data_IF_424403447306
#
_entry.id   IF_424403447306
#
_cell.length_a   1.000
_cell.length_b   1.000
_cell.length_c   1.000
_cell.angle_alpha   90.00
_cell.angle_beta   90.00
_cell.angle_gamma   90.00
#
_symmetry.space_group_name_H-M   'P 1'
#
loop_
_entity.id
_entity.type
_entity.pdbx_description
1 polymer ?
2 non-polymer ?
3 non-polymer ?
4 non-polymer ?
5 water ?
#
# COMPACT_ATOMS: atom_id res chain seq x y z
N UNK A 1 32.45 27.45 4.83
CA UNK A 1 31.01 27.42 5.12
C UNK A 1 30.22 27.86 3.91
N UNK A 2 30.94 28.02 2.81
CA UNK A 2 30.41 28.51 1.55
C UNK A 2 31.50 28.37 0.51
N UNK A 3 32.72 28.10 0.99
CA UNK A 3 33.90 28.16 0.13
C UNK A 3 34.43 26.78 -0.25
N UNK A 4 33.83 25.69 0.25
CA UNK A 4 34.33 24.35 -0.03
C UNK A 4 33.19 23.42 -0.44
N UNK A 5 32.15 23.97 -1.07
CA UNK A 5 31.01 23.16 -1.49
C UNK A 5 31.41 22.09 -2.49
N UNK A 6 32.46 22.32 -3.30
CA UNK A 6 32.82 21.32 -4.29
C UNK A 6 33.20 20.00 -3.61
N UNK A 7 33.80 20.06 -2.43
CA UNK A 7 34.17 18.82 -1.75
C UNK A 7 32.94 18.06 -1.27
N UNK A 8 31.97 18.76 -0.71
CA UNK A 8 30.73 18.12 -0.28
C UNK A 8 30.02 17.46 -1.45
N UNK A 9 29.97 18.15 -2.60
CA UNK A 9 29.35 17.57 -3.79
C UNK A 9 30.10 16.34 -4.23
N UNK A 10 31.44 16.41 -4.24
CA UNK A 10 32.24 15.27 -4.67
C UNK A 10 31.94 14.05 -3.81
N UNK A 11 31.93 14.24 -2.49
CA UNK A 11 31.64 13.13 -1.58
C UNK A 11 30.24 12.58 -1.77
N UNK A 12 29.24 13.46 -1.90
CA UNK A 12 27.87 12.99 -1.98
C UNK A 12 27.61 12.32 -3.33
N UNK A 13 28.24 12.79 -4.41
CA UNK A 13 28.10 12.11 -5.69
C UNK A 13 28.78 10.75 -5.67
N UNK A 14 29.91 10.63 -4.97
CA UNK A 14 30.53 9.31 -4.78
C UNK A 14 29.57 8.39 -4.04
N UNK A 15 28.95 8.88 -2.96
CA UNK A 15 27.96 8.07 -2.26
C UNK A 15 26.81 7.71 -3.18
N UNK A 16 26.28 8.70 -3.92
CA UNK A 16 25.15 8.43 -4.80
C UNK A 16 25.50 7.46 -5.92
N UNK A 17 26.74 7.41 -6.37
CA UNK A 17 27.10 6.41 -7.37
C UNK A 17 26.91 4.98 -6.86
N UNK A 18 26.84 4.79 -5.55
CA UNK A 18 26.65 3.50 -4.89
C UNK A 18 25.20 3.29 -4.43
N UNK A 19 24.30 4.20 -4.78
CA UNK A 19 22.89 4.18 -4.41
C UNK A 19 22.02 4.20 -5.66
N UNK A 20 22.27 5.14 -6.56
CA UNK A 20 21.42 5.36 -7.73
C UNK A 20 21.65 4.25 -8.75
N UNK A 21 20.54 3.75 -9.30
CA UNK A 21 20.58 2.73 -10.34
C UNK A 21 19.85 3.27 -11.57
N UNK A 22 20.53 3.21 -12.73
CA UNK A 22 19.94 3.72 -13.97
C UNK A 22 19.18 2.60 -14.66
N UNK A 23 18.14 2.94 -15.40
CA UNK A 23 17.24 1.92 -15.93
C UNK A 23 17.71 1.43 -17.28
N UNK A 24 17.18 0.28 -17.68
CA UNK A 24 17.35 -0.16 -19.04
C UNK A 24 16.45 0.71 -19.94
N UNK A 25 16.70 0.66 -21.21
CA UNK A 25 15.90 1.47 -22.11
C UNK A 25 16.46 2.86 -22.30
N UNK A 26 15.62 3.68 -22.92
CA UNK A 26 15.96 5.03 -23.32
C UNK A 26 15.31 6.09 -22.45
N UNK A 27 16.08 7.12 -22.16
CA UNK A 27 15.67 8.22 -21.32
C UNK A 27 16.67 9.36 -21.53
N UNK A 28 16.35 10.52 -20.97
CA UNK A 28 17.15 11.74 -21.06
C UNK A 28 18.28 11.62 -20.04
N UNK A 29 19.49 11.32 -20.52
CA UNK A 29 20.63 11.14 -19.62
C UNK A 29 20.99 12.43 -18.90
N UNK A 30 20.85 13.58 -19.54
CA UNK A 30 21.21 14.82 -18.88
C UNK A 30 20.25 15.11 -17.74
N UNK A 31 18.98 14.78 -17.91
CA UNK A 31 18.01 15.00 -16.83
C UNK A 31 18.22 14.02 -15.70
N UNK A 32 18.56 12.76 -16.00
CA UNK A 32 18.89 11.84 -14.92
C UNK A 32 20.06 12.36 -14.13
N UNK A 33 21.07 12.89 -14.82
CA UNK A 33 22.22 13.43 -14.12
C UNK A 33 21.82 14.63 -13.27
N UNK A 34 20.93 15.48 -13.78
CA UNK A 34 20.42 16.62 -12.99
C UNK A 34 19.74 16.16 -11.70
N UNK A 35 18.99 15.06 -11.75
CA UNK A 35 18.38 14.52 -10.55
C UNK A 35 19.42 14.08 -9.53
N UNK A 36 20.46 13.38 -10.00
CA UNK A 36 21.55 12.99 -9.11
C UNK A 36 22.19 14.23 -8.49
N UNK A 37 22.39 15.27 -9.29
CA UNK A 37 23.00 16.50 -8.78
C UNK A 37 22.15 17.12 -7.68
N UNK A 38 20.83 17.14 -7.85
CA UNK A 38 19.97 17.71 -6.81
C UNK A 38 20.00 16.86 -5.54
N UNK A 39 20.03 15.53 -5.69
CA UNK A 39 20.11 14.66 -4.53
C UNK A 39 21.41 14.89 -3.77
N UNK A 40 22.48 15.32 -4.45
CA UNK A 40 23.76 15.56 -3.82
C UNK A 40 23.73 16.73 -2.84
N UNK A 41 22.66 17.53 -2.83
CA UNK A 41 22.50 18.56 -1.81
C UNK A 41 22.12 18.00 -0.46
N UNK A 42 21.57 16.80 -0.39
CA UNK A 42 21.17 16.20 0.88
C UNK A 42 22.40 15.95 1.74
N UNK A 43 22.28 16.16 3.05
CA UNK A 43 23.40 15.96 3.95
C UNK A 43 23.97 14.54 3.76
N UNK A 44 25.30 14.47 3.66
CA UNK A 44 25.99 13.22 3.40
C UNK A 44 25.72 12.15 4.44
N UNK A 45 25.52 12.53 5.71
CA UNK A 45 25.30 11.53 6.75
C UNK A 45 24.07 10.70 6.40
N UNK A 46 23.01 11.34 5.89
CA UNK A 46 21.81 10.60 5.51
C UNK A 46 22.08 9.69 4.32
N UNK A 47 22.75 10.23 3.30
CA UNK A 47 23.04 9.45 2.10
C UNK A 47 23.89 8.23 2.44
N UNK A 48 24.90 8.39 3.30
CA UNK A 48 25.73 7.25 3.70
C UNK A 48 24.94 6.23 4.52
N UNK A 49 23.95 6.68 5.29
CA UNK A 49 23.10 5.75 6.03
C UNK A 49 22.20 4.97 5.08
N UNK A 50 21.64 5.63 4.05
CA UNK A 50 20.88 4.89 3.03
C UNK A 50 21.76 3.82 2.39
N UNK A 51 22.98 4.20 2.02
CA UNK A 51 23.90 3.27 1.38
C UNK A 51 24.18 2.06 2.28
N UNK A 52 24.41 2.28 3.57
CA UNK A 52 24.67 1.18 4.50
C UNK A 52 23.50 0.20 4.54
N UNK A 53 22.27 0.72 4.42
CA UNK A 53 21.07 -0.10 4.44
C UNK A 53 20.73 -0.67 3.06
N UNK A 54 21.62 -0.49 2.08
CA UNK A 54 21.46 -1.02 0.72
C UNK A 54 20.22 -0.53 0.02
N UNK A 55 19.81 0.68 0.33
CA UNK A 55 18.73 1.33 -0.38
C UNK A 55 19.23 1.74 -1.75
N UNK A 56 18.47 1.42 -2.76
CA UNK A 56 18.73 1.87 -4.11
C UNK A 56 17.71 2.93 -4.50
N UNK A 57 18.18 3.96 -5.16
CA UNK A 57 17.32 4.97 -5.76
C UNK A 57 17.20 4.57 -7.23
N UNK A 58 16.06 4.00 -7.59
CA UNK A 58 15.85 3.51 -8.94
C UNK A 58 15.25 4.62 -9.80
N UNK A 59 16.01 5.11 -10.77
CA UNK A 59 15.50 6.04 -11.75
C UNK A 59 14.82 5.24 -12.85
N UNK A 60 13.66 5.71 -13.28
CA UNK A 60 12.83 4.95 -14.20
C UNK A 60 12.67 5.65 -15.53
N UNK A 61 12.66 4.85 -16.59
CA UNK A 61 12.48 5.31 -17.96
C UNK A 61 11.01 5.28 -18.40
N UNK A 62 10.11 4.84 -17.54
CA UNK A 62 8.70 4.78 -17.84
C UNK A 62 7.86 4.89 -16.58
N UNK A 63 6.60 4.45 -16.69
CA UNK A 63 5.66 4.58 -15.59
C UNK A 63 6.05 3.69 -14.42
N UNK A 64 5.74 4.17 -13.21
CA UNK A 64 6.06 3.42 -12.01
C UNK A 64 5.47 2.02 -12.02
N UNK A 65 4.21 1.90 -12.37
CA UNK A 65 3.52 0.61 -12.30
C UNK A 65 3.87 -0.31 -13.45
N UNK A 66 4.68 0.14 -14.40
CA UNK A 66 5.19 -0.75 -15.43
C UNK A 66 6.45 -1.48 -14.98
N UNK A 67 7.01 -1.15 -13.82
CA UNK A 67 8.09 -1.92 -13.21
C UNK A 67 7.50 -3.13 -12.48
N UNK A 68 8.10 -4.30 -12.66
CA UNK A 68 7.58 -5.51 -12.01
C UNK A 68 7.33 -5.32 -10.53
N UNK A 69 8.25 -4.67 -9.81
CA UNK A 69 8.14 -4.57 -8.36
C UNK A 69 6.96 -3.73 -7.90
N UNK A 70 6.43 -2.85 -8.76
CA UNK A 70 5.35 -1.95 -8.38
C UNK A 70 4.05 -2.27 -9.11
N UNK A 71 4.00 -3.36 -9.87
CA UNK A 71 2.79 -3.70 -10.61
C UNK A 71 1.60 -3.90 -9.68
N UNK A 72 1.83 -4.33 -8.44
CA UNK A 72 0.72 -4.50 -7.51
C UNK A 72 -0.04 -3.21 -7.29
N UNK A 73 0.55 -2.06 -7.60
CA UNK A 73 -0.11 -0.77 -7.46
C UNK A 73 -0.96 -0.37 -8.67
N UNK A 74 -0.99 -1.15 -9.74
CA UNK A 74 -1.80 -0.82 -10.89
C UNK A 74 -3.26 -0.65 -10.47
N UNK A 75 -3.86 0.49 -10.82
CA UNK A 75 -5.25 0.72 -10.55
C UNK A 75 -5.57 1.19 -9.15
N UNK A 76 -4.59 1.26 -8.29
CA UNK A 76 -4.76 1.60 -6.89
C UNK A 76 -4.67 3.10 -6.68
N UNK A 77 -5.58 3.63 -5.87
CA UNK A 77 -5.65 5.06 -5.61
C UNK A 77 -4.76 5.40 -4.41
N UNK A 78 -3.80 6.31 -4.55
CA UNK A 78 -3.01 6.75 -3.41
C UNK A 78 -3.85 7.41 -2.32
N UNK A 79 -3.36 7.32 -1.08
CA UNK A 79 -4.01 8.04 0.02
C UNK A 79 -4.14 9.53 -0.29
N UNK A 80 -5.33 10.08 -0.07
CA UNK A 80 -5.57 11.47 -0.33
C UNK A 80 -5.97 11.79 -1.75
N UNK A 81 -5.99 10.79 -2.63
CA UNK A 81 -6.34 10.97 -4.03
C UNK A 81 -7.71 10.43 -4.36
N UNK A 82 -8.51 10.13 -3.34
CA UNK A 82 -9.87 9.64 -3.56
C UNK A 82 -10.65 10.73 -4.29
N UNK A 83 -11.46 10.33 -5.27
CA UNK A 83 -12.27 11.29 -5.98
C UNK A 83 -11.61 11.94 -7.17
N UNK A 84 -10.34 11.66 -7.43
CA UNK A 84 -9.65 12.33 -8.52
C UNK A 84 -9.74 11.58 -9.83
N UNK A 85 -10.11 10.31 -9.81
CA UNK A 85 -10.00 9.51 -11.01
C UNK A 85 -8.58 9.05 -11.32
N UNK A 86 -7.60 9.39 -10.49
CA UNK A 86 -6.21 9.05 -10.77
C UNK A 86 -5.77 7.91 -9.86
N UNK A 87 -4.74 7.20 -10.34
CA UNK A 87 -4.21 6.05 -9.60
C UNK A 87 -2.68 6.10 -9.59
N UNK A 88 -2.05 5.11 -8.95
CA UNK A 88 -0.60 5.04 -8.96
C UNK A 88 -0.02 4.93 -10.36
N UNK A 89 -0.83 4.47 -11.33
CA UNK A 89 -0.33 4.44 -12.70
C UNK A 89 0.09 5.84 -13.16
N UNK A 90 -0.54 6.87 -12.60
CA UNK A 90 -0.32 8.26 -12.97
C UNK A 90 0.72 8.96 -12.09
N UNK A 91 1.27 8.30 -11.09
CA UNK A 91 2.13 8.94 -10.09
C UNK A 91 3.58 8.66 -10.46
N UNK A 92 4.47 9.66 -10.48
CA UNK A 92 5.82 9.46 -11.02
C UNK A 92 6.87 9.02 -10.02
N UNK A 93 6.57 8.96 -8.73
CA UNK A 93 7.59 8.59 -7.76
C UNK A 93 6.96 8.03 -6.51
N UNK A 94 7.77 7.25 -5.80
CA UNK A 94 7.40 6.65 -4.52
C UNK A 94 8.64 6.55 -3.67
N UNK A 95 8.44 6.65 -2.36
CA UNK A 95 9.53 6.53 -1.41
C UNK A 95 9.03 5.95 -0.10
N UNK A 96 9.93 5.30 0.61
CA UNK A 96 9.61 4.62 1.85
C UNK A 96 10.64 3.52 2.06
N UNK A 97 10.23 2.26 1.95
CA UNK A 97 11.18 1.16 2.06
C UNK A 97 12.08 1.09 0.83
N UNK A 98 11.59 1.57 -0.31
CA UNK A 98 12.35 1.68 -1.55
C UNK A 98 12.16 3.09 -2.08
N UNK A 99 12.87 3.42 -3.17
CA UNK A 99 12.73 4.72 -3.85
C UNK A 99 12.71 4.47 -5.35
N UNK A 100 11.71 5.01 -6.03
CA UNK A 100 11.61 4.87 -7.47
C UNK A 100 11.07 6.18 -8.04
N UNK A 101 11.72 6.67 -9.09
CA UNK A 101 11.52 8.01 -9.61
C UNK A 101 11.56 8.04 -11.13
N UNK A 102 10.53 8.62 -11.74
CA UNK A 102 10.50 8.72 -13.19
C UNK A 102 11.33 9.92 -13.65
N UNK A 103 12.25 9.66 -14.57
CA UNK A 103 13.13 10.70 -15.09
C UNK A 103 12.32 11.68 -15.91
N UNK A 104 12.52 12.98 -15.64
CA UNK A 104 11.80 14.04 -16.28
C UNK A 104 10.69 14.65 -15.44
N UNK A 105 10.33 14.02 -14.33
CA UNK A 105 9.14 14.43 -13.57
C UNK A 105 9.51 15.09 -12.24
N UNK A 106 10.71 15.66 -12.16
CA UNK A 106 11.15 16.30 -10.92
C UNK A 106 10.28 17.46 -10.50
N UNK A 107 9.95 18.35 -11.42
CA UNK A 107 9.38 19.62 -11.01
C UNK A 107 7.96 19.47 -10.49
N UNK A 108 7.58 20.41 -9.62
CA UNK A 108 6.23 20.45 -9.08
C UNK A 108 5.25 20.50 -10.24
N UNK A 109 4.20 19.69 -10.16
CA UNK A 109 3.18 19.64 -11.17
C UNK A 109 3.36 18.58 -12.22
N UNK A 110 4.50 17.89 -12.25
CA UNK A 110 4.70 16.81 -13.21
C UNK A 110 4.09 15.53 -12.65
N UNK A 111 2.77 15.57 -12.50
CA UNK A 111 2.07 14.43 -11.94
C UNK A 111 2.11 14.31 -10.44
N UNK A 112 2.65 15.30 -9.75
CA UNK A 112 2.77 15.21 -8.30
C UNK A 112 2.87 16.63 -7.78
N UNK A 113 2.69 16.78 -6.46
CA UNK A 113 2.54 18.08 -5.84
C UNK A 113 3.77 18.55 -5.06
N UNK A 114 4.85 17.80 -5.07
CA UNK A 114 6.04 18.16 -4.30
C UNK A 114 6.88 19.23 -4.99
N UNK A 115 7.62 20.00 -4.19
CA UNK A 115 8.50 21.01 -4.74
C UNK A 115 9.58 20.39 -5.59
N UNK A 116 9.93 19.14 -5.30
CA UNK A 116 10.89 18.38 -6.09
C UNK A 116 10.67 16.90 -5.79
N UNK A 117 10.53 16.10 -6.85
CA UNK A 117 10.17 14.71 -6.69
C UNK A 117 11.26 13.93 -5.96
N UNK A 118 12.50 13.98 -6.44
CA UNK A 118 13.53 13.12 -5.88
C UNK A 118 13.83 13.43 -4.41
N UNK A 119 13.77 14.71 -4.02
CA UNK A 119 14.02 15.04 -2.62
C UNK A 119 12.87 14.57 -1.73
N UNK A 120 11.63 14.75 -2.19
CA UNK A 120 10.48 14.32 -1.39
C UNK A 120 10.51 12.80 -1.18
N UNK A 121 10.68 12.03 -2.26
CA UNK A 121 10.65 10.57 -2.12
C UNK A 121 11.83 10.07 -1.29
N UNK A 122 13.02 10.63 -1.51
CA UNK A 122 14.17 10.19 -0.74
C UNK A 122 13.99 10.55 0.72
N UNK A 123 13.34 11.68 1.02
CA UNK A 123 13.03 12.03 2.41
C UNK A 123 12.16 10.95 3.06
N UNK A 124 11.18 10.41 2.35
CA UNK A 124 10.40 9.30 2.91
C UNK A 124 11.31 8.14 3.32
N UNK A 125 12.27 7.79 2.47
CA UNK A 125 13.20 6.69 2.79
C UNK A 125 14.10 7.02 3.97
N UNK A 126 14.57 8.27 4.05
CA UNK A 126 15.36 8.69 5.20
C UNK A 126 14.53 8.61 6.48
N UNK A 127 13.31 9.13 6.44
CA UNK A 127 12.38 9.03 7.58
C UNK A 127 12.27 7.58 8.04
N UNK A 128 11.97 6.66 7.11
CA UNK A 128 11.65 5.29 7.47
C UNK A 128 12.88 4.45 7.81
N UNK A 129 13.90 4.50 6.96
CA UNK A 129 15.02 3.58 7.07
C UNK A 129 16.08 4.11 8.03
N UNK A 130 16.35 5.41 7.97
CA UNK A 130 17.47 5.98 8.73
C UNK A 130 17.03 6.49 10.08
N UNK A 131 15.85 7.12 10.15
CA UNK A 131 15.39 7.83 11.34
C UNK A 131 14.27 7.13 12.10
N UNK A 132 13.99 5.86 11.80
CA UNK A 132 13.06 5.06 12.57
C UNK A 132 11.68 5.72 12.66
N UNK A 133 11.18 6.18 11.51
CA UNK A 133 9.86 6.82 11.42
C UNK A 133 9.73 8.02 12.36
N UNK A 134 10.71 8.92 12.30
CA UNK A 134 10.68 10.13 13.11
C UNK A 134 9.45 11.00 12.85
N UNK A 135 8.82 10.90 11.69
CA UNK A 135 7.59 11.66 11.43
C UNK A 135 6.44 11.23 12.32
N UNK A 136 6.52 10.05 12.92
CA UNK A 136 5.52 9.55 13.85
C UNK A 136 5.87 9.84 15.31
N UNK A 137 7.01 10.48 15.58
CA UNK A 137 7.45 10.70 16.94
C UNK A 137 6.59 11.76 17.63
N UNK A 138 6.57 11.69 18.95
CA UNK A 138 5.85 12.70 19.71
C UNK A 138 6.42 14.09 19.48
N UNK A 139 7.75 14.19 19.36
CA UNK A 139 8.36 15.48 19.10
C UNK A 139 7.84 16.07 17.78
N UNK A 140 7.87 15.29 16.72
CA UNK A 140 7.45 15.82 15.44
C UNK A 140 5.95 16.05 15.42
N UNK A 141 5.17 15.24 16.13
CA UNK A 141 3.72 15.45 16.17
C UNK A 141 3.38 16.85 16.69
N UNK A 142 4.12 17.30 17.71
CA UNK A 142 3.86 18.62 18.28
C UNK A 142 4.21 19.72 17.27
N UNK A 143 5.32 19.55 16.55
CA UNK A 143 5.70 20.51 15.51
C UNK A 143 4.67 20.54 14.42
N UNK A 144 4.27 19.35 13.96
CA UNK A 144 3.27 19.20 12.90
C UNK A 144 1.92 19.81 13.28
N UNK A 145 1.51 19.66 14.53
CA UNK A 145 0.25 20.24 14.96
C UNK A 145 0.26 21.75 14.77
N UNK A 146 1.42 22.38 14.96
CA UNK A 146 1.53 23.83 14.82
C UNK A 146 1.79 24.28 13.39
N UNK A 147 2.70 23.62 12.70
CA UNK A 147 3.25 24.14 11.44
C UNK A 147 2.87 23.34 10.21
N UNK A 148 2.14 22.23 10.36
CA UNK A 148 1.95 21.28 9.29
C UNK A 148 1.10 21.77 8.12
N UNK A 149 0.38 22.89 8.28
CA UNK A 149 -0.35 23.48 7.17
C UNK A 149 0.43 24.58 6.46
N UNK A 150 1.60 24.97 6.96
CA UNK A 150 2.19 26.23 6.51
C UNK A 150 3.00 26.11 5.22
N UNK A 151 3.09 24.92 4.63
CA UNK A 151 3.58 24.76 3.27
C UNK A 151 2.43 24.59 2.28
N UNK A 152 1.20 24.81 2.73
CA UNK A 152 0.03 24.61 1.91
C UNK A 152 -0.41 23.17 1.84
N UNK A 153 -1.24 22.90 0.84
CA UNK A 153 -1.83 21.57 0.62
C UNK A 153 -2.42 21.06 1.93
N UNK A 154 -3.32 21.87 2.49
CA UNK A 154 -3.71 21.70 3.89
C UNK A 154 -4.38 20.38 4.15
N UNK A 155 -5.09 19.83 3.18
CA UNK A 155 -5.82 18.58 3.43
C UNK A 155 -4.98 17.35 3.16
N UNK A 156 -3.71 17.53 2.81
CA UNK A 156 -2.79 16.43 2.53
C UNK A 156 -1.57 16.58 3.43
N UNK A 157 -0.72 17.56 3.16
CA UNK A 157 0.42 17.81 4.05
C UNK A 157 -0.03 18.11 5.47
N UNK A 158 -1.16 18.83 5.62
CA UNK A 158 -1.61 19.18 6.95
C UNK A 158 -2.26 18.07 7.73
N UNK A 159 -2.49 16.94 7.08
CA UNK A 159 -3.14 15.80 7.70
C UNK A 159 -2.20 14.61 7.90
N UNK A 160 -1.16 14.48 7.08
CA UNK A 160 -0.28 13.31 7.09
C UNK A 160 1.12 13.75 7.49
N UNK A 161 1.52 13.55 8.75
CA UNK A 161 2.87 14.00 9.17
C UNK A 161 4.02 13.46 8.34
N UNK A 162 3.92 12.23 7.82
CA UNK A 162 5.00 11.72 6.98
C UNK A 162 5.15 12.57 5.72
N UNK A 163 4.04 13.08 5.18
CA UNK A 163 4.11 13.89 3.97
C UNK A 163 4.65 15.27 4.29
N UNK A 164 4.20 15.86 5.40
CA UNK A 164 4.77 17.14 5.85
C UNK A 164 6.28 16.99 6.12
N UNK A 165 6.69 15.89 6.73
CA UNK A 165 8.12 15.66 6.92
C UNK A 165 8.86 15.64 5.60
N UNK A 166 8.34 14.89 4.62
CA UNK A 166 9.04 14.73 3.36
C UNK A 166 9.07 16.03 2.58
N UNK A 167 7.99 16.81 2.62
CA UNK A 167 7.98 18.08 1.91
C UNK A 167 8.88 19.11 2.57
N UNK A 168 8.91 19.15 3.91
CA UNK A 168 9.78 20.08 4.61
C UNK A 168 11.24 19.76 4.31
N UNK A 169 11.58 18.47 4.34
CA UNK A 169 12.93 18.03 4.02
C UNK A 169 13.32 18.49 2.61
N UNK A 170 12.41 18.36 1.65
CA UNK A 170 12.68 18.80 0.28
C UNK A 170 12.94 20.30 0.24
N UNK A 171 12.10 21.12 0.93
CA UNK A 171 12.38 22.55 1.01
C UNK A 171 13.74 22.83 1.63
N UNK A 172 14.08 22.11 2.71
CA UNK A 172 15.33 22.40 3.39
C UNK A 172 16.52 22.23 2.46
N UNK A 173 16.49 21.22 1.59
CA UNK A 173 17.66 20.79 0.82
C UNK A 173 17.65 21.17 -0.66
N UNK A 174 16.53 21.61 -1.23
CA UNK A 174 16.50 21.84 -2.67
C UNK A 174 17.41 23.00 -3.07
N UNK A 175 17.16 24.18 -2.53
CA UNK A 175 17.98 25.35 -2.89
C UNK A 175 17.84 26.39 -1.79
N UNK A 176 18.60 27.47 -1.92
CA UNK A 176 18.64 28.47 -0.86
C UNK A 176 17.30 29.19 -0.72
N UNK A 177 16.57 29.34 -1.82
CA UNK A 177 15.26 29.98 -1.79
C UNK A 177 14.26 29.15 -0.99
N UNK A 178 14.15 27.85 -1.29
CA UNK A 178 13.21 27.02 -0.54
C UNK A 178 13.64 26.88 0.91
N UNK A 179 14.95 26.82 1.16
CA UNK A 179 15.44 26.71 2.53
C UNK A 179 15.00 27.93 3.33
N UNK A 180 15.16 29.12 2.76
CA UNK A 180 14.73 30.34 3.43
C UNK A 180 13.22 30.41 3.60
N UNK A 181 12.46 29.92 2.61
CA UNK A 181 11.01 29.92 2.75
C UNK A 181 10.56 29.02 3.89
N UNK A 182 11.19 27.86 4.06
CA UNK A 182 10.87 26.99 5.17
C UNK A 182 11.19 27.69 6.49
N UNK A 183 12.36 28.32 6.58
CA UNK A 183 12.71 28.98 7.83
C UNK A 183 11.66 30.01 8.23
N UNK A 184 11.13 30.75 7.24
CA UNK A 184 10.14 31.78 7.52
C UNK A 184 8.79 31.16 7.87
N UNK A 185 8.34 30.18 7.10
CA UNK A 185 6.99 29.64 7.27
C UNK A 185 6.90 28.66 8.43
N UNK A 186 7.96 27.86 8.64
CA UNK A 186 7.93 26.72 9.56
C UNK A 186 9.19 26.71 10.41
N UNK A 187 9.35 27.73 11.28
CA UNK A 187 10.62 27.84 12.02
C UNK A 187 10.97 26.66 12.92
N UNK A 188 9.99 26.06 13.60
CA UNK A 188 10.31 24.91 14.44
C UNK A 188 10.70 23.69 13.62
N UNK A 189 10.03 23.51 12.47
CA UNK A 189 10.40 22.43 11.59
C UNK A 189 11.81 22.63 11.04
N UNK A 190 12.13 23.89 10.68
CA UNK A 190 13.47 24.21 10.20
C UNK A 190 14.52 23.91 11.26
N UNK A 191 14.28 24.35 12.49
CA UNK A 191 15.23 24.07 13.57
C UNK A 191 15.36 22.57 13.82
N UNK A 192 14.23 21.84 13.78
CA UNK A 192 14.25 20.39 13.92
C UNK A 192 15.14 19.76 12.86
N UNK A 193 15.02 20.18 11.60
CA UNK A 193 15.84 19.59 10.55
C UNK A 193 17.30 20.01 10.68
N UNK A 194 17.57 21.26 11.06
CA UNK A 194 18.95 21.70 11.26
C UNK A 194 19.63 20.87 12.35
N UNK A 195 18.92 20.61 13.45
CA UNK A 195 19.52 19.86 14.54
C UNK A 195 19.68 18.39 14.21
N UNK A 196 18.79 17.80 13.41
CA UNK A 196 18.96 16.41 13.00
C UNK A 196 20.29 16.23 12.28
N UNK A 197 20.68 17.21 11.49
CA UNK A 197 21.89 17.12 10.67
C UNK A 197 23.14 17.60 11.39
N UNK A 198 23.03 18.08 12.61
CA UNK A 198 24.20 18.52 13.36
C UNK A 198 25.10 17.35 13.76
N UNK B 4 1.16 -1.91 1.81
CA UNK B 4 2.39 -2.64 2.10
C UNK B 4 3.52 -2.20 1.17
N UNK B 5 4.75 -2.29 1.66
CA UNK B 5 5.88 -1.90 0.84
C UNK B 5 6.20 -2.99 -0.16
N UNK B 6 6.89 -2.62 -1.24
CA UNK B 6 7.11 -3.54 -2.33
C UNK B 6 7.87 -4.79 -1.91
N UNK B 7 8.79 -4.67 -0.94
CA UNK B 7 9.55 -5.85 -0.52
C UNK B 7 8.67 -6.85 0.22
N UNK B 8 7.83 -6.36 1.14
CA UNK B 8 6.86 -7.22 1.82
C UNK B 8 5.89 -7.87 0.84
N UNK B 9 5.45 -7.12 -0.19
CA UNK B 9 4.57 -7.71 -1.19
C UNK B 9 5.28 -8.87 -1.87
N UNK B 10 6.53 -8.67 -2.30
CA UNK B 10 7.24 -9.74 -2.99
C UNK B 10 7.41 -10.94 -2.08
N UNK B 11 7.73 -10.71 -0.81
CA UNK B 11 7.86 -11.83 0.14
C UNK B 11 6.55 -12.57 0.29
N UNK B 12 5.44 -11.85 0.40
CA UNK B 12 4.15 -12.51 0.51
C UNK B 12 3.76 -13.23 -0.78
N UNK B 13 4.17 -12.68 -1.93
CA UNK B 13 3.92 -13.38 -3.19
C UNK B 13 4.69 -14.70 -3.27
N UNK B 14 5.93 -14.74 -2.76
CA UNK B 14 6.66 -16.00 -2.72
C UNK B 14 5.92 -17.01 -1.87
N UNK B 15 5.39 -16.58 -0.72
CA UNK B 15 4.59 -17.46 0.12
C UNK B 15 3.36 -17.93 -0.65
N UNK B 16 2.66 -17.01 -1.33
CA UNK B 16 1.48 -17.38 -2.10
C UNK B 16 1.79 -18.37 -3.22
N UNK B 17 3.01 -18.37 -3.74
CA UNK B 17 3.37 -19.35 -4.75
C UNK B 17 3.23 -20.78 -4.23
N UNK B 18 3.23 -20.95 -2.91
CA UNK B 18 3.08 -22.23 -2.23
C UNK B 18 1.67 -22.45 -1.72
N UNK B 19 0.73 -21.55 -2.07
CA UNK B 19 -0.68 -21.63 -1.66
C UNK B 19 -1.60 -21.65 -2.87
N UNK B 20 -1.41 -20.70 -3.78
CA UNK B 20 -2.27 -20.55 -4.94
C UNK B 20 -1.99 -21.67 -5.94
N UNK B 21 -3.05 -22.21 -6.50
CA UNK B 21 -2.98 -23.23 -7.54
C UNK B 21 -3.70 -22.66 -8.76
N UNK B 22 -2.99 -22.62 -9.92
CA UNK B 22 -3.55 -22.09 -11.14
C UNK B 22 -4.26 -23.21 -11.91
N UNK B 23 -5.24 -22.85 -12.72
CA UNK B 23 -6.06 -23.87 -13.38
C UNK B 23 -5.45 -24.34 -14.69
N UNK B 24 -5.95 -25.49 -15.13
CA UNK B 24 -5.54 -26.05 -16.41
C UNK B 24 -6.07 -25.25 -17.61
N UNK B 25 -7.32 -24.82 -17.57
CA UNK B 25 -7.94 -24.20 -18.72
C UNK B 25 -7.45 -22.80 -18.99
N UNK B 26 -8.09 -22.18 -19.96
CA UNK B 26 -7.59 -20.92 -20.48
C UNK B 26 -8.14 -19.79 -19.62
N UNK B 27 -7.30 -18.80 -19.35
CA UNK B 27 -7.69 -17.66 -18.54
C UNK B 27 -6.71 -16.51 -18.77
N UNK B 28 -7.08 -15.34 -18.26
CA UNK B 28 -6.31 -14.10 -18.35
C UNK B 28 -5.22 -14.18 -17.29
N UNK B 29 -3.98 -14.48 -17.72
CA UNK B 29 -2.87 -14.61 -16.77
C UNK B 29 -2.61 -13.31 -16.04
N UNK B 30 -2.80 -12.17 -16.71
CA UNK B 30 -2.53 -10.90 -16.05
C UNK B 30 -3.53 -10.66 -14.93
N UNK B 31 -4.79 -11.04 -15.14
CA UNK B 31 -5.79 -10.90 -14.07
C UNK B 31 -5.55 -11.89 -12.94
N UNK B 32 -5.12 -13.12 -13.23
CA UNK B 32 -4.76 -14.04 -12.16
C UNK B 32 -3.64 -13.45 -11.33
N UNK B 33 -2.64 -12.87 -11.99
CA UNK B 33 -1.53 -12.26 -11.25
C UNK B 33 -2.00 -11.10 -10.39
N UNK B 34 -2.92 -10.27 -10.92
CA UNK B 34 -3.50 -9.18 -10.12
C UNK B 34 -4.20 -9.72 -8.87
N UNK B 35 -4.90 -10.85 -8.98
CA UNK B 35 -5.52 -11.44 -7.81
C UNK B 35 -4.48 -11.83 -6.79
N UNK B 36 -3.39 -12.45 -7.23
CA UNK B 36 -2.30 -12.80 -6.31
C UNK B 36 -1.70 -11.55 -5.67
N UNK B 37 -1.54 -10.48 -6.44
CA UNK B 37 -1.01 -9.24 -5.89
C UNK B 37 -1.92 -8.71 -4.78
N UNK B 38 -3.22 -8.80 -4.97
CA UNK B 38 -4.15 -8.32 -3.94
C UNK B 38 -4.07 -9.19 -2.70
N UNK B 39 -3.99 -10.50 -2.87
CA UNK B 39 -3.82 -11.39 -1.73
C UNK B 39 -2.51 -11.12 -0.98
N UNK B 40 -1.49 -10.64 -1.68
CA UNK B 40 -0.20 -10.37 -1.07
C UNK B 40 -0.25 -9.21 -0.09
N UNK B 41 -1.34 -8.43 -0.08
CA UNK B 41 -1.49 -7.39 0.94
C UNK B 41 -1.84 -7.97 2.31
N UNK B 42 -2.32 -9.21 2.37
CA UNK B 42 -2.67 -9.82 3.65
C UNK B 42 -1.40 -9.99 4.48
N UNK B 43 -1.52 -9.78 5.78
CA UNK B 43 -0.37 -9.90 6.67
C UNK B 43 0.28 -11.27 6.49
N UNK B 44 1.61 -11.26 6.40
CA UNK B 44 2.36 -12.48 6.13
C UNK B 44 2.14 -13.57 7.15
N UNK B 45 1.89 -13.19 8.41
CA UNK B 45 1.69 -14.20 9.43
C UNK B 45 0.53 -15.12 9.06
N UNK B 46 -0.55 -14.54 8.54
CA UNK B 46 -1.71 -15.35 8.16
C UNK B 46 -1.38 -16.20 6.94
N UNK B 47 -0.69 -15.61 5.96
CA UNK B 47 -0.35 -16.39 4.77
C UNK B 47 0.56 -17.56 5.13
N UNK B 48 1.54 -17.35 6.01
CA UNK B 48 2.41 -18.46 6.40
C UNK B 48 1.65 -19.53 7.15
N UNK B 49 0.64 -19.14 7.93
CA UNK B 49 -0.20 -20.10 8.64
C UNK B 49 -1.09 -20.87 7.69
N UNK B 50 -1.63 -20.22 6.65
CA UNK B 50 -2.36 -20.96 5.63
C UNK B 50 -1.45 -22.00 4.96
N UNK B 51 -0.23 -21.59 4.60
CA UNK B 51 0.71 -22.53 3.97
C UNK B 51 1.01 -23.70 4.91
N UNK B 52 1.22 -23.42 6.20
CA UNK B 52 1.49 -24.48 7.16
C UNK B 52 0.37 -25.52 7.20
N UNK B 53 -0.87 -25.07 7.07
CA UNK B 53 -2.04 -25.95 7.08
C UNK B 53 -2.33 -26.55 5.72
N UNK B 54 -1.47 -26.30 4.73
CA UNK B 54 -1.62 -26.85 3.38
C UNK B 54 -2.93 -26.43 2.72
N UNK B 55 -3.43 -25.23 3.07
CA UNK B 55 -4.59 -24.69 2.39
C UNK B 55 -4.16 -24.24 1.00
N UNK B 56 -4.95 -24.62 -0.01
CA UNK B 56 -4.73 -24.16 -1.37
C UNK B 56 -5.82 -23.17 -1.76
N UNK B 57 -5.41 -22.10 -2.43
CA UNK B 57 -6.32 -21.14 -3.03
C UNK B 57 -6.39 -21.51 -4.50
N UNK B 58 -7.49 -22.15 -4.89
CA UNK B 58 -7.67 -22.62 -6.27
C UNK B 58 -8.32 -21.52 -7.10
N UNK B 59 -7.57 -20.97 -8.05
CA UNK B 59 -8.14 -20.07 -9.04
C UNK B 59 -8.75 -20.87 -10.16
N UNK B 60 -9.93 -20.45 -10.59
CA UNK B 60 -10.72 -21.23 -11.54
C UNK B 60 -10.85 -20.51 -12.87
N UNK B 61 -10.78 -21.30 -13.96
CA UNK B 61 -10.90 -20.75 -15.30
C UNK B 61 -12.33 -20.73 -15.79
N UNK B 62 -13.27 -21.29 -15.02
CA UNK B 62 -14.65 -21.37 -15.41
C UNK B 62 -15.56 -21.40 -14.20
N UNK B 63 -16.79 -21.91 -14.37
CA UNK B 63 -17.74 -21.91 -13.28
C UNK B 63 -17.26 -22.81 -12.15
N UNK B 64 -17.67 -22.46 -10.93
CA UNK B 64 -17.31 -23.24 -9.76
C UNK B 64 -17.71 -24.69 -9.93
N UNK B 65 -18.91 -24.94 -10.41
CA UNK B 65 -19.46 -26.28 -10.52
C UNK B 65 -18.91 -27.06 -11.70
N UNK B 66 -18.08 -26.45 -12.54
CA UNK B 66 -17.37 -27.20 -13.58
C UNK B 66 -16.05 -27.78 -13.05
N UNK B 67 -15.69 -27.48 -11.82
CA UNK B 67 -14.58 -28.17 -11.15
C UNK B 67 -15.07 -29.49 -10.59
N UNK B 68 -14.32 -30.55 -10.86
CA UNK B 68 -14.72 -31.89 -10.41
C UNK B 68 -15.06 -31.88 -8.93
N UNK B 69 -14.26 -31.18 -8.12
CA UNK B 69 -14.40 -31.20 -6.67
C UNK B 69 -15.69 -30.56 -6.20
N UNK B 70 -16.29 -29.68 -7.01
CA UNK B 70 -17.49 -28.93 -6.62
C UNK B 70 -18.69 -29.28 -7.48
N UNK B 71 -18.59 -30.32 -8.32
CA UNK B 71 -19.67 -30.71 -9.21
C UNK B 71 -20.95 -31.06 -8.46
N UNK B 72 -20.82 -31.52 -7.21
CA UNK B 72 -22.01 -31.84 -6.42
C UNK B 72 -22.89 -30.62 -6.17
N UNK B 73 -22.38 -29.42 -6.35
CA UNK B 73 -23.17 -28.21 -6.17
C UNK B 73 -24.00 -27.84 -7.39
N UNK B 74 -23.88 -28.57 -8.50
CA UNK B 74 -24.66 -28.26 -9.69
C UNK B 74 -26.15 -28.24 -9.40
N UNK B 75 -26.79 -27.12 -9.76
CA UNK B 75 -28.22 -27.02 -9.62
C UNK B 75 -28.69 -26.64 -8.24
N UNK B 76 -27.80 -26.58 -7.26
CA UNK B 76 -28.20 -26.32 -5.89
C UNK B 76 -28.39 -24.82 -5.75
N UNK B 77 -29.46 -24.41 -5.07
CA UNK B 77 -29.77 -23.01 -4.86
C UNK B 77 -29.16 -22.59 -3.51
N UNK B 78 -28.27 -21.61 -3.47
CA UNK B 78 -27.74 -21.14 -2.18
C UNK B 78 -28.83 -20.61 -1.28
N UNK B 79 -28.55 -20.67 0.02
CA UNK B 79 -29.44 -20.08 1.02
C UNK B 79 -29.66 -18.60 0.73
N UNK B 80 -30.93 -18.19 0.69
CA UNK B 80 -31.32 -16.83 0.41
C UNK B 80 -31.47 -16.48 -1.06
N UNK B 81 -31.18 -17.41 -1.96
CA UNK B 81 -31.24 -17.17 -3.39
C UNK B 81 -32.47 -17.79 -4.04
N UNK B 82 -33.42 -18.30 -3.26
CA UNK B 82 -34.62 -18.84 -3.85
C UNK B 82 -35.35 -17.74 -4.60
N UNK B 83 -35.85 -18.10 -5.79
CA UNK B 83 -36.58 -17.17 -6.61
C UNK B 83 -35.72 -16.30 -7.51
N UNK B 84 -34.40 -16.38 -7.39
CA UNK B 84 -33.54 -15.53 -8.18
C UNK B 84 -33.24 -16.14 -9.54
N UNK B 85 -33.53 -17.43 -9.69
CA UNK B 85 -33.09 -18.16 -10.85
C UNK B 85 -31.64 -18.55 -10.83
N UNK B 86 -30.92 -18.21 -9.79
CA UNK B 86 -29.49 -18.45 -9.74
C UNK B 86 -29.20 -19.65 -8.85
N UNK B 87 -28.09 -20.31 -9.12
CA UNK B 87 -27.66 -21.49 -8.39
C UNK B 87 -26.18 -21.35 -8.05
N UNK B 88 -25.63 -22.37 -7.40
CA UNK B 88 -24.19 -22.37 -7.14
C UNK B 88 -23.38 -22.32 -8.43
N UNK B 89 -23.98 -22.71 -9.56
CA UNK B 89 -23.30 -22.58 -10.85
C UNK B 89 -22.92 -21.13 -11.11
N UNK B 90 -23.66 -20.20 -10.52
CA UNK B 90 -23.47 -18.76 -10.70
C UNK B 90 -22.62 -18.12 -9.62
N UNK B 91 -22.12 -18.90 -8.66
CA UNK B 91 -21.39 -18.35 -7.51
C UNK B 91 -19.92 -18.30 -7.88
N UNK B 92 -19.26 -17.14 -7.72
CA UNK B 92 -17.89 -17.02 -8.23
C UNK B 92 -16.82 -17.43 -7.22
N UNK B 93 -17.17 -17.61 -5.95
CA UNK B 93 -16.17 -17.95 -4.96
C UNK B 93 -16.76 -18.56 -3.72
N UNK B 94 -15.92 -19.31 -3.00
CA UNK B 94 -16.25 -19.81 -1.68
C UNK B 94 -14.98 -19.91 -0.86
N UNK B 95 -15.13 -19.83 0.46
CA UNK B 95 -14.02 -19.94 1.37
C UNK B 95 -14.46 -20.54 2.68
N UNK B 96 -13.51 -21.17 3.37
CA UNK B 96 -13.75 -21.87 4.60
C UNK B 96 -12.69 -22.94 4.76
N UNK B 97 -13.08 -24.21 4.65
CA UNK B 97 -12.11 -25.30 4.72
C UNK B 97 -11.27 -25.36 3.44
N UNK B 98 -11.80 -24.85 2.34
CA UNK B 98 -11.11 -24.76 1.06
C UNK B 98 -11.37 -23.36 0.53
N UNK B 99 -10.67 -22.97 -0.53
CA UNK B 99 -10.88 -21.68 -1.18
C UNK B 99 -10.88 -21.91 -2.68
N UNK B 100 -11.91 -21.41 -3.37
CA UNK B 100 -12.01 -21.52 -4.83
C UNK B 100 -12.59 -20.24 -5.37
N UNK B 101 -11.95 -19.69 -6.41
CA UNK B 101 -12.22 -18.34 -6.88
C UNK B 101 -12.14 -18.27 -8.40
N UNK B 102 -13.17 -17.71 -9.04
CA UNK B 102 -13.18 -17.56 -10.49
C UNK B 102 -12.37 -16.34 -10.92
N UNK B 103 -11.41 -16.56 -11.81
CA UNK B 103 -10.56 -15.49 -12.28
C UNK B 103 -11.40 -14.51 -13.09
N UNK B 104 -11.25 -13.24 -12.78
CA UNK B 104 -11.99 -12.18 -13.45
C UNK B 104 -13.17 -11.65 -12.65
N UNK B 105 -13.53 -12.30 -11.57
CA UNK B 105 -14.74 -11.97 -10.82
C UNK B 105 -14.42 -11.31 -9.50
N UNK B 106 -13.25 -10.67 -9.39
CA UNK B 106 -12.83 -10.01 -8.15
C UNK B 106 -13.77 -8.90 -7.71
N UNK B 107 -14.16 -8.02 -8.62
CA UNK B 107 -14.79 -6.77 -8.21
C UNK B 107 -16.21 -6.99 -7.72
N UNK B 108 -16.66 -6.09 -6.85
CA UNK B 108 -18.02 -6.13 -6.35
C UNK B 108 -19.00 -6.15 -7.51
N UNK B 109 -20.00 -7.01 -7.40
CA UNK B 109 -21.02 -7.14 -8.40
C UNK B 109 -20.79 -8.21 -9.45
N UNK B 110 -19.62 -8.84 -9.47
CA UNK B 110 -19.35 -9.93 -10.42
C UNK B 110 -19.87 -11.24 -9.85
N UNK B 111 -21.20 -11.31 -9.71
CA UNK B 111 -21.84 -12.45 -9.11
C UNK B 111 -21.82 -12.50 -7.60
N UNK B 112 -21.32 -11.45 -6.95
CA UNK B 112 -21.20 -11.48 -5.50
C UNK B 112 -21.17 -10.05 -5.01
N UNK B 113 -21.33 -9.92 -3.69
CA UNK B 113 -21.53 -8.62 -3.07
C UNK B 113 -20.32 -8.08 -2.31
N UNK B 114 -19.19 -8.80 -2.33
CA UNK B 114 -18.04 -8.39 -1.56
C UNK B 114 -17.23 -7.30 -2.25
N UNK B 115 -16.52 -6.51 -1.45
CA UNK B 115 -15.66 -5.46 -2.00
C UNK B 115 -14.55 -6.08 -2.84
N UNK B 116 -14.17 -7.32 -2.54
CA UNK B 116 -13.17 -8.03 -3.32
C UNK B 116 -13.36 -9.50 -3.03
N UNK B 117 -13.47 -10.29 -4.10
CA UNK B 117 -13.78 -11.70 -3.95
C UNK B 117 -12.67 -12.46 -3.24
N UNK B 118 -11.44 -12.35 -3.72
CA UNK B 118 -10.39 -13.20 -3.17
C UNK B 118 -10.11 -12.89 -1.69
N UNK B 119 -10.16 -11.61 -1.30
CA UNK B 119 -9.90 -11.29 0.10
C UNK B 119 -11.04 -11.78 1.00
N UNK B 120 -12.29 -11.62 0.56
CA UNK B 120 -13.43 -12.10 1.34
C UNK B 120 -13.36 -13.60 1.56
N UNK B 121 -13.17 -14.37 0.48
CA UNK B 121 -13.14 -15.83 0.62
C UNK B 121 -11.92 -16.29 1.42
N UNK B 122 -10.76 -15.67 1.18
CA UNK B 122 -9.58 -16.06 1.93
C UNK B 122 -9.73 -15.71 3.40
N UNK B 123 -10.43 -14.61 3.70
CA UNK B 123 -10.73 -14.29 5.10
C UNK B 123 -11.51 -15.40 5.77
N UNK B 124 -12.49 -16.00 5.08
CA UNK B 124 -13.20 -17.14 5.64
C UNK B 124 -12.24 -18.26 6.02
N UNK B 125 -11.28 -18.57 5.14
CA UNK B 125 -10.32 -19.62 5.43
C UNK B 125 -9.41 -19.27 6.60
N UNK B 126 -8.99 -18.02 6.69
CA UNK B 126 -8.18 -17.57 7.82
C UNK B 126 -8.99 -17.67 9.11
N UNK B 127 -10.24 -17.19 9.09
CA UNK B 127 -11.13 -17.31 10.24
C UNK B 127 -11.20 -18.76 10.72
N UNK B 128 -11.48 -19.69 9.81
CA UNK B 128 -11.77 -21.07 10.17
C UNK B 128 -10.50 -21.87 10.48
N UNK B 129 -9.50 -21.80 9.61
CA UNK B 129 -8.34 -22.67 9.71
C UNK B 129 -7.29 -22.09 10.64
N UNK B 130 -7.05 -20.79 10.53
CA UNK B 130 -5.94 -20.15 11.24
C UNK B 130 -6.36 -19.63 12.60
N UNK B 131 -7.56 -19.06 12.70
CA UNK B 131 -8.00 -18.34 13.88
C UNK B 131 -9.07 -19.07 14.69
N UNK B 132 -9.33 -20.35 14.41
CA UNK B 132 -10.23 -21.17 15.21
C UNK B 132 -11.63 -20.56 15.34
N UNK B 133 -12.18 -20.13 14.21
CA UNK B 133 -13.53 -19.57 14.14
C UNK B 133 -13.70 -18.36 15.05
N UNK B 134 -12.76 -17.42 14.94
CA UNK B 134 -12.80 -16.19 15.73
C UNK B 134 -14.07 -15.39 15.49
N UNK B 135 -14.71 -15.54 14.32
CA UNK B 135 -15.96 -14.82 14.08
C UNK B 135 -17.08 -15.27 15.01
N UNK B 136 -16.94 -16.44 15.63
CA UNK B 136 -17.90 -16.93 16.61
C UNK B 136 -17.50 -16.59 18.04
N UNK B 137 -16.35 -15.93 18.24
CA UNK B 137 -15.88 -15.69 19.59
C UNK B 137 -16.74 -14.65 20.29
N UNK B 138 -16.72 -14.68 21.62
CA UNK B 138 -17.49 -13.70 22.38
C UNK B 138 -16.97 -12.29 22.13
N UNK B 139 -15.65 -12.13 22.02
CA UNK B 139 -15.11 -10.81 21.75
C UNK B 139 -15.66 -10.27 20.43
N UNK B 140 -15.62 -11.08 19.37
CA UNK B 140 -16.09 -10.57 18.09
C UNK B 140 -17.60 -10.41 18.08
N UNK B 141 -18.32 -11.29 18.77
CA UNK B 141 -19.77 -11.14 18.84
C UNK B 141 -20.16 -9.79 19.40
N UNK B 142 -19.46 -9.31 20.43
CA UNK B 142 -19.79 -8.01 21.01
C UNK B 142 -19.55 -6.89 20.01
N UNK B 143 -18.43 -6.96 19.29
CA UNK B 143 -18.12 -5.96 18.26
C UNK B 143 -19.17 -6.00 17.16
N UNK B 144 -19.50 -7.21 16.72
CA UNK B 144 -20.50 -7.39 15.67
C UNK B 144 -21.87 -6.86 16.06
N UNK B 145 -22.27 -7.03 17.33
CA UNK B 145 -23.57 -6.49 17.75
C UNK B 145 -23.63 -4.98 17.57
N UNK B 146 -22.52 -4.30 17.76
CA UNK B 146 -22.47 -2.85 17.65
C UNK B 146 -22.22 -2.38 16.22
N UNK B 147 -21.27 -3.00 15.51
CA UNK B 147 -20.77 -2.43 14.26
C UNK B 147 -21.17 -3.23 13.02
N UNK B 148 -21.82 -4.38 13.17
CA UNK B 148 -21.98 -5.34 12.08
C UNK B 148 -22.86 -4.89 10.94
N UNK B 149 -23.60 -3.79 11.09
CA UNK B 149 -24.37 -3.21 10.01
C UNK B 149 -23.65 -2.07 9.31
N UNK B 150 -22.48 -1.66 9.76
CA UNK B 150 -21.93 -0.38 9.34
C UNK B 150 -21.14 -0.46 8.03
N UNK B 151 -21.01 -1.64 7.43
CA UNK B 151 -20.55 -1.79 6.05
C UNK B 151 -21.71 -1.99 5.09
N UNK B 152 -22.95 -1.84 5.57
CA UNK B 152 -24.12 -2.06 4.75
C UNK B 152 -24.52 -3.51 4.66
N UNK B 153 -25.34 -3.80 3.65
CA UNK B 153 -25.87 -5.15 3.44
C UNK B 153 -26.45 -5.69 4.77
N UNK B 154 -27.37 -4.90 5.34
CA UNK B 154 -27.73 -5.08 6.75
C UNK B 154 -28.35 -6.44 7.03
N UNK B 155 -29.05 -7.01 6.06
CA UNK B 155 -29.76 -8.28 6.28
C UNK B 155 -28.87 -9.48 5.99
N UNK B 156 -27.60 -9.25 5.68
CA UNK B 156 -26.65 -10.33 5.41
C UNK B 156 -25.42 -10.13 6.28
N UNK B 157 -24.59 -9.12 6.00
CA UNK B 157 -23.46 -8.83 6.87
C UNK B 157 -23.91 -8.55 8.28
N UNK B 158 -25.06 -7.84 8.45
CA UNK B 158 -25.50 -7.50 9.78
C UNK B 158 -26.12 -8.63 10.56
N UNK B 159 -26.30 -9.78 9.92
CA UNK B 159 -26.92 -10.94 10.53
C UNK B 159 -25.94 -12.10 10.76
N UNK B 160 -24.91 -12.23 9.95
CA UNK B 160 -24.02 -13.39 9.99
C UNK B 160 -22.63 -12.91 10.37
N UNK B 161 -22.19 -13.13 11.61
CA UNK B 161 -20.86 -12.63 11.99
C UNK B 161 -19.70 -13.13 11.13
N UNK B 162 -19.78 -14.36 10.58
CA UNK B 162 -18.69 -14.83 9.75
C UNK B 162 -18.57 -13.96 8.50
N UNK B 163 -19.71 -13.47 7.99
CA UNK B 163 -19.66 -12.62 6.81
C UNK B 163 -19.15 -11.23 7.15
N UNK B 164 -19.61 -10.65 8.26
CA UNK B 164 -19.09 -9.36 8.69
C UNK B 164 -17.58 -9.45 8.95
N UNK B 165 -17.12 -10.56 9.55
CA UNK B 165 -15.68 -10.75 9.73
C UNK B 165 -14.96 -10.73 8.37
N UNK B 166 -15.46 -11.52 7.42
CA UNK B 166 -14.75 -11.66 6.14
C UNK B 166 -14.77 -10.37 5.35
N UNK B 167 -15.89 -9.64 5.38
CA UNK B 167 -15.96 -8.38 4.66
C UNK B 167 -15.09 -7.31 5.31
N UNK B 168 -15.08 -7.26 6.64
CA UNK B 168 -14.22 -6.34 7.33
C UNK B 168 -12.76 -6.60 7.02
N UNK B 169 -12.35 -7.87 7.08
CA UNK B 169 -10.99 -8.24 6.73
C UNK B 169 -10.62 -7.77 5.32
N UNK B 170 -11.53 -7.97 4.37
CA UNK B 170 -11.30 -7.51 3.01
C UNK B 170 -11.12 -6.00 2.95
N UNK B 171 -11.97 -5.23 3.65
CA UNK B 171 -11.76 -3.78 3.70
C UNK B 171 -10.41 -3.45 4.29
N UNK B 172 -10.03 -4.12 5.36
CA UNK B 172 -8.77 -3.81 6.04
C UNK B 172 -7.58 -3.99 5.10
N UNK B 173 -7.59 -5.03 4.26
CA UNK B 173 -6.43 -5.41 3.47
C UNK B 173 -6.46 -5.05 1.99
N UNK B 174 -7.60 -4.62 1.45
CA UNK B 174 -7.65 -4.40 -0.01
C UNK B 174 -6.79 -3.22 -0.43
N UNK B 175 -7.06 -2.03 0.10
CA UNK B 175 -6.30 -0.84 -0.28
C UNK B 175 -6.44 0.21 0.82
N UNK B 176 -5.73 1.32 0.65
CA UNK B 176 -5.73 2.34 1.71
C UNK B 176 -7.12 2.96 1.86
N UNK B 177 -7.87 3.08 0.75
CA UNK B 177 -9.20 3.67 0.79
C UNK B 177 -10.15 2.81 1.62
N UNK B 178 -10.22 1.50 1.33
CA UNK B 178 -11.12 0.65 2.10
C UNK B 178 -10.68 0.56 3.55
N UNK B 179 -9.38 0.56 3.79
CA UNK B 179 -8.86 0.48 5.16
C UNK B 179 -9.30 1.70 5.94
N UNK B 180 -9.21 2.88 5.34
CA UNK B 180 -9.67 4.10 5.99
C UNK B 180 -11.17 4.07 6.21
N UNK B 181 -11.93 3.57 5.23
CA UNK B 181 -13.38 3.52 5.38
C UNK B 181 -13.76 2.62 6.53
N UNK B 182 -13.06 1.49 6.71
CA UNK B 182 -13.35 0.61 7.83
C UNK B 182 -13.05 1.31 9.15
N UNK B 183 -11.91 1.98 9.26
CA UNK B 183 -11.57 2.64 10.51
C UNK B 183 -12.65 3.64 10.91
N UNK B 184 -13.19 4.35 9.93
CA UNK B 184 -14.19 5.38 10.23
C UNK B 184 -15.53 4.75 10.60
N UNK B 185 -15.95 3.72 9.87
CA UNK B 185 -17.28 3.16 10.05
C UNK B 185 -17.33 2.18 11.20
N UNK B 186 -16.24 1.43 11.43
CA UNK B 186 -16.23 0.30 12.35
C UNK B 186 -14.95 0.35 13.17
N UNK B 187 -14.81 1.37 14.04
CA UNK B 187 -13.52 1.54 14.75
C UNK B 187 -13.14 0.38 15.66
N UNK B 188 -14.09 -0.28 16.33
CA UNK B 188 -13.72 -1.42 17.16
C UNK B 188 -13.29 -2.62 16.32
N UNK B 189 -13.94 -2.81 15.17
CA UNK B 189 -13.54 -3.88 14.29
C UNK B 189 -12.15 -3.63 13.74
N UNK B 190 -11.88 -2.36 13.37
CA UNK B 190 -10.57 -2.01 12.86
C UNK B 190 -9.49 -2.29 13.92
N UNK B 191 -9.72 -1.83 15.15
CA UNK B 191 -8.73 -2.08 16.21
C UNK B 191 -8.54 -3.56 16.46
N UNK B 192 -9.63 -4.32 16.43
CA UNK B 192 -9.56 -5.78 16.60
C UNK B 192 -8.66 -6.41 15.54
N UNK B 193 -8.81 -6.01 14.28
CA UNK B 193 -7.97 -6.59 13.24
C UNK B 193 -6.52 -6.12 13.35
N UNK B 194 -6.33 -4.85 13.71
CA UNK B 194 -4.98 -4.33 13.90
C UNK B 194 -4.25 -5.12 14.98
N UNK B 195 -4.94 -5.40 16.08
CA UNK B 195 -4.30 -6.12 17.17
C UNK B 195 -4.10 -7.59 16.84
N UNK B 196 -5.02 -8.20 16.06
CA UNK B 196 -4.86 -9.59 15.66
C UNK B 196 -3.56 -9.82 14.90
N UNK B 197 -3.13 -8.84 14.09
CA UNK B 197 -1.97 -9.01 13.24
C UNK B 197 -0.66 -8.69 13.95
N UNK B 198 -0.74 -8.19 15.17
CA UNK B 198 0.42 -7.89 16.00
C UNK B 198 1.08 -9.17 16.50
X LIG C 1 3.45 10.69 -2.50
X LIG C 1 2.44 10.77 -3.64
X LIG C 1 3.03 9.60 -1.52
X LIG C 1 4.86 10.46 -3.03
X LIG C 1 3.52 11.95 -1.75
X LIG C 1 2.82 11.72 -4.62
X LIG C 1 3.84 9.67 -0.33
X LIG C 1 5.71 10.35 -1.89
X LIG C 1 1.47 11.05 -3.23
X LIG C 1 2.35 9.80 -4.11
X LIG C 1 3.15 8.61 -1.98
X LIG C 1 1.98 9.72 -1.25
X LIG C 1 5.17 11.29 -3.68
X LIG C 1 4.89 9.54 -3.63
X LIG C 1 2.71 12.55 -1.68
X LIG C 1 4.29 12.48 -2.14
X LIG C 1 2.12 11.78 -5.30
X LIG D 1 4.98 11.50 -0.31
X LIG E 1 32.85 27.91 2.93
X LIG F 1 -20.45 -15.93 0.46
X LIG F 1 -21.56 -15.79 -0.56
X LIG F 1 -20.77 -17.04 1.49
X LIG F 1 -19.07 -16.11 -0.12
X LIG F 1 -20.39 -14.68 1.21
X LIG F 1 -21.82 -16.98 -1.26
X LIG F 1 -19.93 -16.91 2.64
X LIG F 1 -18.17 -16.22 0.97
X LIG F 1 -21.29 -15.01 -1.28
X LIG F 1 -22.48 -15.47 -0.06
X LIG F 1 -20.62 -18.02 1.04
X LIG F 1 -21.81 -16.96 1.79
X LIG F 1 -18.80 -15.26 -0.75
X LIG F 1 -19.02 -17.01 -0.75
X LIG F 1 -21.25 -14.18 1.40
X LIG F 1 -19.75 -14.07 0.73
X LIG F 1 -21.77 -17.73 -0.65
X LIG G 1 -18.78 -15.03 2.63
#
# INVERSE_FOLDING_TARGET
GSHMDSTTIQQNKDTLSQIVVFPTGNYDKNEANAMVNRLANIDGKYLNALKQNNLKIKLLSGKLTDEKEYAYLKGVVPKGWEGTGKTWDDVPGLGGSTVALRIGFSNKGKGHDAINLELHETAHAIDHIVLNDISKSAQFKQIFAKEGRSLGNVNYLGVYPAEFFAESFAYYYLNQDTNSKLKSACPQTYSFLQNLAK
GSHMDSTTIQQNKDTLSQIVVFPTGNYDKNEANAMVNRLANIDGKYLNALKQNNLKIKLLSGKLTDEKEYAYLKGVVPKGWEGTGKTWDDVPGLGGSTVALRIGFSNKGKGHDAINLELHETAHAIDHIVLNDISKSAQFKQIFAKEGRSLGNVNYLGVYPAEFFAESFAYYYLNQDTNSKLKSACPQTYSFLQNLAK
TRS C C1 C2 C3 N O1 O2 O3 H11 H12 H21 H22 H31 H32 HN1 HN2 HO1
ZN ZN
NI NI
TRS C C1 C2 C3 N O1 O2 O3 H11 H12 H21 H22 H31 H32 HN1 HN2 HO1
ZN ZN
#
